data_IF_205127281355
#
_entry.id   IF_205127281355
#
_cell.length_a   1.000
_cell.length_b   1.000
_cell.length_c   1.000
_cell.angle_alpha   90.00
_cell.angle_beta   90.00
_cell.angle_gamma   90.00
#
_symmetry.space_group_name_H-M   'P 1'
#
loop_
_entity.id
_entity.type
_entity.pdbx_description
1 polymer ?
#
# COMPACT_ATOMS: atom_id res chain seq x y z
N UNK A 1 -19.69 8.97 21.43
CA UNK A 1 -18.99 9.73 22.36
C UNK A 1 -18.45 10.48 21.66
N UNK A 2 -18.51 12.24 22.78
CA UNK A 2 -17.25 12.62 21.71
C UNK A 2 -16.04 12.47 22.87
N UNK A 3 -14.74 12.02 22.95
CA UNK A 3 -13.82 11.59 23.71
C UNK A 3 -13.13 13.52 23.98
N UNK A 4 -13.39 13.78 25.47
CA UNK A 4 -12.83 15.09 25.58
C UNK A 4 -11.70 14.44 25.88
N UNK A 5 -10.60 15.80 25.36
CA UNK A 5 -9.13 15.85 25.66
C UNK A 5 -8.93 16.04 26.99
N UNK A 6 -8.55 15.40 27.56
CA UNK A 6 -8.19 15.83 29.08
C UNK A 6 -6.87 16.62 28.47
N UNK A 7 -6.97 18.37 28.71
CA UNK A 7 -5.47 18.71 28.93
C UNK A 7 -5.19 18.85 29.99
N UNK A 8 -4.04 18.55 30.04
CA UNK A 8 -3.37 18.58 30.75
C UNK A 8 -2.79 20.32 31.60
N UNK A 9 -3.21 20.55 32.58
CA UNK A 9 -2.59 21.84 33.31
C UNK A 9 -1.64 22.50 32.37
N UNK A 10 -1.21 23.77 31.77
CA UNK A 10 -0.45 24.14 31.47
C UNK A 10 0.65 24.87 32.25
N UNK A 11 1.38 24.56 33.19
CA UNK A 11 2.37 25.19 33.59
C UNK A 11 3.08 25.86 32.75
N UNK A 12 3.11 27.43 33.16
CA UNK A 12 4.01 28.70 32.94
C UNK A 12 5.27 28.02 32.36
N UNK A 13 6.15 28.26 31.26
CA UNK A 13 7.19 28.35 30.29
C UNK A 13 8.39 28.92 31.90
N UNK A 14 9.51 28.18 31.83
CA UNK A 14 10.50 28.92 32.57
C UNK A 14 11.17 29.62 31.77
N UNK A 15 12.32 30.82 32.29
CA UNK A 15 12.90 31.62 31.89
C UNK A 15 13.83 30.60 31.33
N UNK A 16 14.40 29.41 31.64
CA UNK A 16 15.03 29.06 30.71
C UNK A 16 14.91 27.92 29.35
N UNK A 17 13.41 27.68 29.91
CA UNK A 17 12.83 27.14 28.90
C UNK A 17 12.81 28.22 27.43
N UNK A 18 12.09 29.31 28.16
CA UNK A 18 12.01 30.07 27.06
C UNK A 18 13.16 30.98 26.22
N UNK A 19 14.19 31.02 26.85
CA UNK A 19 15.56 30.85 26.19
C UNK A 19 15.99 29.42 25.52
N UNK A 20 15.85 28.87 25.91
CA UNK A 20 15.94 27.64 24.87
C UNK A 20 15.34 27.78 23.49
N UNK A 21 13.67 27.87 23.53
CA UNK A 21 12.99 28.00 22.35
C UNK A 21 13.55 29.26 21.24
N UNK A 22 14.13 30.31 22.05
CA UNK A 22 14.23 31.18 21.32
C UNK A 22 15.78 30.97 20.87
N UNK A 23 16.29 30.72 21.27
CA UNK A 23 17.52 29.68 20.44
C UNK A 23 17.65 28.21 19.95
N UNK A 24 16.69 28.20 19.49
CA UNK A 24 16.43 26.94 18.83
C UNK A 24 15.43 27.40 17.59
N UNK A 25 14.68 28.61 17.95
CA UNK A 25 13.94 29.16 16.65
C UNK A 25 14.77 30.38 15.90
N UNK A 26 15.73 30.72 16.28
CA UNK A 26 17.19 31.22 16.03
C UNK A 26 17.97 30.56 14.81
N UNK A 27 17.82 29.49 15.75
CA UNK A 27 19.10 28.38 14.71
C UNK A 27 17.71 27.84 13.54
N UNK A 28 16.83 28.48 13.28
CA UNK A 28 16.31 27.90 12.12
C UNK A 28 15.45 26.38 12.16
N UNK A 29 14.91 26.11 13.71
CA UNK A 29 14.11 25.15 14.12
C UNK A 29 13.35 25.25 13.79
N UNK A 30 11.37 24.81 13.40
CA UNK A 30 10.79 24.67 13.50
C UNK A 30 9.68 24.34 14.89
N UNK A 31 8.58 25.66 14.71
CA UNK A 31 8.45 25.46 16.33
C UNK A 31 7.81 23.69 16.51
N UNK A 32 7.18 22.46 15.71
CA UNK A 32 6.90 21.70 16.27
C UNK A 32 8.31 20.75 16.39
N UNK A 33 9.53 20.95 15.76
CA UNK A 33 10.53 20.18 16.32
C UNK A 33 11.21 20.77 17.59
N UNK A 34 11.27 22.08 17.82
CA UNK A 34 11.12 22.66 19.65
C UNK A 34 10.25 22.48 20.46
N UNK A 35 8.85 21.91 19.88
CA UNK A 35 7.76 21.72 21.08
C UNK A 35 8.20 20.09 21.17
N UNK A 36 8.38 19.60 19.91
CA UNK A 36 9.53 18.13 20.41
C UNK A 36 10.56 18.01 21.64
N UNK A 37 11.31 18.82 20.89
CA UNK A 37 12.85 18.74 21.99
C UNK A 37 12.24 18.80 23.14
N UNK A 38 11.31 19.56 23.50
CA UNK A 38 10.91 19.99 25.02
C UNK A 38 9.90 19.36 25.91
N UNK A 39 9.33 18.43 25.01
CA UNK A 39 8.14 17.11 25.73
C UNK A 39 7.16 17.94 26.51
N UNK A 40 6.75 19.60 26.30
CA UNK A 40 6.04 19.96 26.76
C UNK A 40 4.29 20.29 25.36
N UNK A 41 4.47 19.50 24.46
CA UNK A 41 2.97 19.74 23.85
C UNK A 41 2.41 18.23 23.02
N UNK A 42 1.66 18.08 24.25
CA UNK A 42 0.67 16.56 23.96
C UNK A 42 0.47 16.60 23.04
N UNK A 43 0.40 17.69 21.88
CA UNK A 43 0.43 17.43 20.46
C UNK A 43 1.27 17.19 19.40
N UNK A 44 1.96 16.42 19.52
CA UNK A 44 3.36 16.18 19.14
C UNK A 44 3.52 14.17 19.73
N UNK A 45 3.19 13.55 18.75
CA UNK A 45 3.71 12.14 18.44
C UNK A 45 5.07 12.25 19.51
N UNK A 46 5.21 11.39 20.34
CA UNK A 46 6.75 10.99 21.07
C UNK A 46 7.15 10.18 19.71
N UNK A 47 9.12 10.61 20.27
CA UNK A 47 9.85 9.32 19.02
C UNK A 47 9.57 7.77 19.31
N UNK A 48 9.26 7.48 20.69
CA UNK A 48 8.98 5.99 20.61
C UNK A 48 7.50 5.51 19.69
N UNK A 49 6.10 6.41 19.95
CA UNK A 49 5.09 6.33 18.60
C UNK A 49 5.76 6.41 17.64
N UNK A 50 6.33 7.45 17.13
CA UNK A 50 6.81 7.45 15.78
C UNK A 50 7.49 6.27 15.12
N UNK A 51 8.50 5.55 16.01
CA UNK A 51 9.00 4.80 15.52
C UNK A 51 8.31 3.65 15.63
N UNK A 52 7.24 3.61 16.47
CA UNK A 52 6.16 2.31 16.91
C UNK A 52 5.17 2.38 15.10
N UNK A 53 4.66 3.69 14.77
CA UNK A 53 4.02 4.05 13.46
C UNK A 53 4.75 3.48 12.19
N UNK A 54 6.00 3.42 12.14
CA UNK A 54 6.63 3.61 11.10
C UNK A 54 7.38 2.15 10.87
N UNK A 55 7.61 1.00 11.96
CA UNK A 55 7.50 0.09 12.17
C UNK A 55 6.57 -0.79 11.79
N UNK A 56 5.21 -0.38 12.25
CA UNK A 56 4.18 -1.09 11.64
C UNK A 56 3.87 -1.11 10.52
N UNK A 57 3.96 -0.06 9.65
CA UNK A 57 3.92 0.50 8.42
C UNK A 57 4.88 -0.63 7.21
N UNK A 58 6.16 -1.16 8.20
CA UNK A 58 6.91 -2.15 7.09
C UNK A 58 6.58 -3.26 7.39
N UNK A 59 5.83 -3.89 8.35
CA UNK A 59 5.29 -5.23 9.10
C UNK A 59 4.65 -5.55 8.41
N UNK A 60 3.51 -4.68 8.24
CA UNK A 60 2.06 -4.55 7.61
C UNK A 60 1.71 -3.67 6.45
N UNK A 61 2.55 -3.34 5.65
CA UNK A 61 2.70 -2.89 4.74
C UNK A 61 0.96 -2.35 3.59
N UNK A 62 -0.20 -3.32 4.06
CA UNK A 62 -1.77 -2.99 3.76
C UNK A 62 -2.49 -2.65 4.62
N UNK A 63 -1.51 -2.48 6.42
CA UNK A 63 -2.34 -2.04 7.11
C UNK A 63 -3.19 -0.35 7.04
N UNK A 64 -4.51 -0.43 7.35
CA UNK A 64 -4.97 1.05 7.35
C UNK A 64 -4.39 1.74 8.62
N UNK A 65 -4.94 2.82 8.61
CA UNK A 65 -4.44 3.86 9.37
C UNK A 65 -5.01 4.10 10.70
N UNK A 66 -6.63 3.16 10.75
CA UNK A 66 -7.31 2.84 11.62
C UNK A 66 -5.91 1.31 12.49
N UNK A 67 -5.79 0.18 11.82
CA UNK A 67 -5.31 -0.83 11.94
C UNK A 67 -3.95 -0.18 12.34
N UNK A 68 -3.06 0.46 11.91
CA UNK A 68 -1.89 0.79 12.95
C UNK A 68 -2.31 1.74 14.32
N UNK A 69 -3.68 2.71 14.60
CA UNK A 69 -4.16 3.16 15.26
C UNK A 69 -4.14 2.22 16.51
N UNK A 70 -5.32 1.29 16.40
CA UNK A 70 -5.16 0.42 17.39
C UNK A 70 -3.89 -0.69 17.72
N UNK A 71 -3.28 -0.80 16.94
CA UNK A 71 -1.66 -1.44 17.18
C UNK A 71 -1.09 -0.18 18.00
N UNK A 72 -0.68 1.07 17.62
CA UNK A 72 -0.34 2.16 18.68
C UNK A 72 -1.01 2.25 20.20
N UNK A 73 -2.23 2.45 20.17
CA UNK A 73 -2.87 2.37 21.07
C UNK A 73 -2.64 1.00 22.47
N UNK A 74 -2.98 -0.10 21.72
CA UNK A 74 -2.82 -1.70 22.36
C UNK A 74 -1.07 -1.37 23.36
N UNK A 75 -0.44 -1.15 21.96
CA UNK A 75 1.13 -1.10 22.52
C UNK A 75 1.62 0.00 23.51
N UNK A 76 0.91 1.04 23.38
CA UNK A 76 1.83 2.49 23.76
C UNK A 76 0.39 3.01 24.76
N UNK A 77 -0.78 2.63 25.09
CA UNK A 77 -1.31 3.46 25.65
C UNK A 77 -1.94 5.00 25.20
N UNK A 78 -1.60 5.11 23.89
CA UNK A 78 -1.50 5.98 23.28
C UNK A 78 -2.65 6.67 21.94
N UNK A 79 -3.09 7.61 22.12
CA UNK A 79 -4.49 7.48 21.10
C UNK A 79 -4.05 9.06 20.17
N UNK A 80 -4.17 7.98 18.72
CA UNK A 80 -2.84 9.13 17.94
C UNK A 80 -4.26 8.53 16.57
N UNK A 81 -4.36 10.14 16.06
CA UNK A 81 -5.37 10.34 14.91
C UNK A 81 -4.79 9.72 13.49
N UNK A 82 -5.59 9.06 12.93
CA UNK A 82 -5.33 9.18 11.15
C UNK A 82 -4.88 10.19 10.86
N UNK A 83 -4.98 11.50 10.76
CA UNK A 83 -4.03 12.03 10.40
C UNK A 83 -2.42 12.59 10.58
N UNK A 84 -2.44 11.70 11.79
CA UNK A 84 -1.24 12.08 12.47
C UNK A 84 -0.25 11.01 11.80
N UNK A 85 -1.10 9.88 12.03
CA UNK A 85 -0.36 8.44 11.20
C UNK A 85 0.28 8.61 10.25
N UNK A 86 -0.55 9.60 9.24
CA UNK A 86 -0.32 9.78 7.41
C UNK A 86 0.73 10.58 7.76
N UNK A 87 0.61 11.62 8.10
CA UNK A 87 1.75 12.45 8.59
C UNK A 87 3.51 11.94 8.58
N UNK A 88 2.85 11.18 10.03
CA UNK A 88 4.66 10.69 10.63
C UNK A 88 4.81 9.75 9.47
N UNK A 89 4.10 9.08 8.60
CA UNK A 89 4.37 7.77 7.73
C UNK A 89 4.92 8.57 6.08
N UNK A 90 4.43 9.78 5.49
CA UNK A 90 4.65 10.67 4.75
C UNK A 90 6.54 11.11 4.91
N UNK A 91 6.54 11.65 6.54
CA UNK A 91 7.93 12.09 7.11
C UNK A 91 8.83 11.39 7.16
N UNK A 92 8.06 9.99 7.15
CA UNK A 92 9.47 8.78 7.34
C UNK A 92 9.25 8.20 5.68
N UNK A 93 8.85 9.05 4.90
CA UNK A 93 9.22 9.07 3.44
C UNK A 93 8.08 7.39 3.05
N UNK A 94 7.39 7.15 3.81
CA UNK A 94 6.04 6.51 3.29
C UNK A 94 4.55 6.82 2.76
N UNK A 95 4.32 6.83 1.61
CA UNK A 95 3.06 6.95 0.75
C UNK A 95 2.28 6.08 0.49
N UNK A 96 0.83 5.98 0.88
CA UNK A 96 -0.11 5.25 0.32
C UNK A 96 -0.20 5.62 -0.97
N UNK A 97 0.60 3.70 -1.64
CA UNK A 97 -0.02 4.13 -2.88
C UNK A 97 -0.33 2.81 -3.62
N UNK A 98 -0.80 2.03 -4.80
CA UNK A 98 -1.09 1.34 -5.50
C UNK A 98 -0.04 -0.04 -5.68
N UNK A 99 0.28 -0.92 -4.69
CA UNK A 99 1.31 -2.26 -4.98
C UNK A 99 1.38 -2.81 -6.39
N UNK A 100 2.36 -3.53 -7.00
CA UNK A 100 2.31 -4.04 -8.05
C UNK A 100 1.43 -5.44 -7.82
N UNK A 101 0.27 -5.85 -8.58
CA UNK A 101 -0.39 -7.19 -8.45
C UNK A 101 0.50 -8.28 -9.03
N UNK A 102 0.89 -8.97 -8.98
CA UNK A 102 1.64 -10.19 -9.07
C UNK A 102 0.92 -11.69 -9.08
N UNK A 103 1.05 -12.37 -10.43
CA UNK A 103 0.64 -13.63 -9.94
C UNK A 103 1.68 -14.75 -9.52
N UNK A 104 0.86 -15.26 -8.56
CA UNK A 104 2.03 -16.40 -7.60
C UNK A 104 2.35 -17.37 -8.41
N UNK A 105 3.38 -17.03 -9.26
CA UNK A 105 3.63 -18.70 -10.27
C UNK A 105 5.50 -19.02 -9.50
N UNK A 106 5.05 -20.67 -9.46
CA UNK A 106 6.14 -21.16 -9.15
C UNK A 106 7.33 -21.17 -10.06
N UNK A 107 8.53 -21.70 -9.05
CA UNK A 107 9.88 -21.37 -9.88
C UNK A 107 9.46 -22.56 -11.51
N UNK A 108 8.96 -23.27 -11.25
CA UNK A 108 8.87 -24.22 -12.29
C UNK A 108 8.15 -23.55 -13.60
N UNK A 109 7.06 -22.50 -13.33
CA UNK A 109 6.24 -22.15 -14.51
C UNK A 109 6.74 -20.90 -15.03
N UNK A 110 7.80 -20.03 -13.67
CA UNK A 110 8.83 -18.79 -14.68
C UNK A 110 9.72 -19.50 -15.31
N UNK A 111 10.74 -20.89 -15.21
CA UNK A 111 11.46 -21.50 -16.19
C UNK A 111 10.60 -21.73 -17.32
N UNK A 112 9.45 -21.97 -17.46
CA UNK A 112 8.76 -22.63 -18.22
C UNK A 112 8.37 -21.39 -19.34
N UNK A 113 7.83 -20.27 -19.02
CA UNK A 113 7.58 -19.38 -19.59
C UNK A 113 8.68 -18.70 -20.24
N UNK A 114 10.01 -18.75 -19.63
CA UNK A 114 11.18 -17.90 -19.86
C UNK A 114 11.94 -18.95 -21.36
N UNK A 115 12.00 -20.60 -21.21
CA UNK A 115 12.12 -21.13 -22.58
C UNK A 115 10.86 -20.67 -23.55
N UNK A 116 9.68 -20.80 -22.91
CA UNK A 116 8.81 -20.43 -24.16
C UNK A 116 8.99 -19.35 -25.13
N UNK A 117 9.35 -17.92 -24.06
CA UNK A 117 9.77 -16.90 -24.59
C UNK A 117 10.72 -17.08 -25.33
N UNK A 118 12.01 -17.46 -25.26
CA UNK A 118 13.32 -18.16 -25.85
C UNK A 118 13.12 -18.61 -26.74
N UNK A 119 12.25 -19.70 -27.02
CA UNK A 119 12.03 -20.78 -28.36
C UNK A 119 11.22 -20.01 -29.23
N UNK A 120 10.75 -18.76 -28.78
CA UNK A 120 9.65 -18.05 -30.15
C UNK A 120 10.29 -16.41 -30.08
N UNK A 121 11.67 -16.46 -29.42
CA UNK A 121 12.14 -14.79 -29.55
C UNK A 121 12.49 -14.25 -30.59
N UNK A 122 12.57 -15.27 -31.70
CA UNK A 122 13.02 -14.85 -32.82
C UNK A 122 11.39 -15.01 -34.32
N UNK A 123 10.62 -15.37 -33.52
CA UNK A 123 9.54 -15.23 -34.47
C UNK A 123 8.80 -13.82 -35.32
N UNK A 124 9.17 -14.71 -36.54
CA UNK A 124 8.75 -13.36 -37.48
C UNK A 124 7.14 -13.08 -37.67
N UNK A 125 6.64 -12.12 -37.94
CA UNK A 125 5.08 -12.07 -38.41
C UNK A 125 4.24 -12.91 -38.81
N UNK A 126 4.49 -13.68 -40.08
CA UNK A 126 4.04 -14.83 -40.43
C UNK A 126 4.03 -15.92 -39.39
N UNK A 127 4.66 -16.10 -38.38
CA UNK A 127 4.67 -17.27 -37.63
C UNK A 127 3.29 -17.03 -36.59
N UNK A 128 3.50 -15.68 -36.09
CA UNK A 128 2.60 -15.30 -35.70
C UNK A 128 1.09 -15.26 -35.88
N UNK A 129 1.13 -14.96 -37.23
CA UNK A 129 -0.24 -14.65 -38.29
C UNK A 129 -1.11 -15.96 -38.04
N UNK A 130 -0.20 -17.23 -37.94
CA UNK A 130 -1.23 -18.73 -37.87
C UNK A 130 -1.05 -19.33 -36.40
N UNK A 131 -0.93 -18.31 -35.26
CA UNK A 131 -1.48 -18.66 -33.90
C UNK A 131 -3.27 -18.07 -33.62
N UNK A 132 -3.58 -19.27 -33.00
CA UNK A 132 -4.89 -18.49 -32.75
C UNK A 132 -4.56 -18.75 -31.23
N UNK A 133 -5.36 -17.83 -30.33
CA UNK A 133 -4.81 -17.71 -29.19
C UNK A 133 -6.68 -17.98 -28.78
N UNK A 134 -6.97 -18.81 -27.92
CA UNK A 134 -7.90 -18.89 -27.11
C UNK A 134 -8.12 -18.69 -25.39
N UNK A 135 -9.02 -18.07 -24.71
CA UNK A 135 -8.82 -17.70 -23.63
C UNK A 135 -10.38 -17.61 -22.80
N UNK A 136 -10.49 -17.78 -21.65
CA UNK A 136 -11.89 -17.86 -20.80
C UNK A 136 -11.86 -16.99 -20.57
N UNK A 137 -12.57 -15.75 -20.09
CA UNK A 137 -12.97 -14.57 -18.92
C UNK A 137 -14.38 -14.64 -18.30
N UNK A 138 -14.01 -13.88 -17.23
CA UNK A 138 -15.38 -13.92 -16.20
C UNK A 138 -15.48 -12.37 -16.11
N UNK A 139 -16.39 -12.19 -16.93
CA UNK A 139 -17.19 -11.09 -16.33
C UNK A 139 -18.01 -10.71 -15.21
N UNK A 140 -17.66 -9.90 -14.21
CA UNK A 140 -17.84 -9.58 -13.15
C UNK A 140 -19.20 -8.92 -13.06
N UNK A 141 -20.41 -8.85 -12.38
CA UNK A 141 -21.71 -8.66 -12.24
C UNK A 141 -21.55 -7.35 -11.37
N UNK A 142 -20.71 -7.25 -10.52
CA UNK A 142 -20.83 -6.14 -9.43
C UNK A 142 -18.87 -5.88 -9.79
N UNK A 143 -18.80 -4.76 -9.19
CA UNK A 143 -17.42 -4.09 -8.94
C UNK A 143 -17.08 -4.85 -7.53
N UNK A 144 -15.78 -5.63 -7.63
CA UNK A 144 -14.64 -5.85 -6.38
C UNK A 144 -13.85 -4.38 -6.91
N UNK A 145 -14.21 -3.41 -5.81
CA UNK A 145 -12.79 -2.48 -6.09
C UNK A 145 -11.70 -2.71 -5.58
N UNK A 146 -11.42 -4.07 -4.90
CA UNK A 146 -10.06 -4.48 -4.24
C UNK A 146 -9.02 -3.30 -3.91
N UNK A 147 -9.02 -2.49 -3.40
CA UNK A 147 -8.44 -1.19 -3.36
C UNK A 147 -7.62 -1.16 -2.55
N UNK A 148 -6.60 -2.17 -2.80
CA UNK A 148 -5.76 -2.37 -1.67
C UNK A 148 -4.43 -1.50 -1.65
N UNK A 149 -4.35 -0.71 -1.36
CA UNK A 149 -2.67 0.19 -0.92
C UNK A 149 -1.96 -0.10 0.29
N UNK A 150 -0.85 0.08 -0.32
CA UNK A 150 0.68 -0.21 0.33
C UNK A 150 1.08 0.48 0.85
N UNK A 151 1.93 1.07 2.20
CA UNK A 151 2.69 2.08 2.70
C UNK A 151 3.42 2.06 2.08
N UNK A 152 4.17 2.66 0.83
CA UNK A 152 5.85 2.12 0.67
C UNK A 152 6.38 3.79 0.15
N UNK A 153 7.95 3.41 -0.29
CA UNK A 153 8.63 4.65 -0.89
C UNK A 153 8.35 5.01 -2.31
N UNK A 154 8.28 6.16 -2.50
CA UNK A 154 8.38 6.64 -3.97
C UNK A 154 9.70 5.44 -4.75
N UNK A 155 9.49 5.52 -5.91
CA UNK A 155 10.28 4.52 -6.70
C UNK A 155 10.33 2.95 -6.87
N UNK A 156 9.91 2.55 -5.94
CA UNK A 156 9.75 1.23 -5.44
C UNK A 156 8.62 0.34 -5.52
N UNK A 157 8.32 0.65 -7.03
CA UNK A 157 7.22 -0.28 -7.45
C UNK A 157 7.44 -1.42 -7.55
N UNK A 158 8.39 -1.89 -8.33
CA UNK A 158 8.75 -3.09 -8.54
C UNK A 158 9.28 -4.24 -7.40
N UNK A 159 9.92 -3.28 -6.25
CA UNK A 159 10.38 -4.27 -4.57
C UNK A 159 9.19 -5.15 -4.98
N UNK A 160 9.86 -6.72 -4.60
CA UNK A 160 8.60 -7.42 -4.45
C UNK A 160 7.73 -7.52 -3.07
N UNK A 161 8.57 -6.88 -2.31
CA UNK A 161 8.60 -6.57 -0.52
C UNK A 161 6.86 -6.12 -1.13
N UNK A 162 6.80 -5.01 -1.85
CA UNK A 162 5.45 -4.50 -1.62
C UNK A 162 4.52 -4.66 -2.93
N UNK A 163 4.85 -5.95 -3.45
CA UNK A 163 4.20 -6.63 -4.48
C UNK A 163 3.21 -7.18 -3.66
N UNK A 164 1.38 -7.65 -3.95
CA UNK A 164 0.68 -8.21 -3.65
C UNK A 164 0.73 -9.03 -4.71
N UNK A 165 0.11 -10.62 -4.02
CA UNK A 165 -0.15 -11.36 -5.08
C UNK A 165 -1.64 -11.79 -5.23
N UNK A 166 -1.96 -11.71 -6.76
CA UNK A 166 -2.95 -11.47 -7.29
C UNK A 166 -4.13 -13.29 -7.26
N UNK A 167 -4.61 -13.46 -6.42
CA UNK A 167 -5.52 -14.21 -5.87
C UNK A 167 -7.00 -14.03 -7.11
N UNK A 168 -7.13 -14.70 -7.59
CA UNK A 168 -7.98 -15.31 -8.90
C UNK A 168 -9.28 -15.86 -7.68
N UNK A 169 -10.27 -14.80 -6.94
CA UNK A 169 -11.34 -15.10 -6.00
C UNK A 169 -12.67 -15.71 -7.29
N UNK A 170 -13.08 -16.53 -6.74
CA UNK A 170 -14.38 -16.97 -7.77
C UNK A 170 -15.35 -15.95 -7.48
N UNK A 171 -15.87 -14.50 -8.45
CA UNK A 171 -16.27 -13.44 -8.01
C UNK A 171 -17.86 -14.46 -8.92
N UNK A 172 -18.79 -13.81 -8.68
CA UNK A 172 -19.83 -14.12 -9.20
C UNK A 172 -20.02 -13.53 -10.71
N UNK A 173 -20.10 -14.12 -11.79
CA UNK A 173 -20.20 -13.65 -13.20
C UNK A 173 -20.55 -14.70 -14.15
N UNK A 174 -20.61 -13.81 -15.37
CA UNK A 174 -20.64 -14.42 -16.57
C UNK A 174 -19.52 -15.06 -17.08
N UNK A 175 -19.25 -16.54 -17.52
CA UNK A 175 -17.85 -17.04 -18.49
C UNK A 175 -18.49 -17.21 -19.43
N UNK A 176 -17.32 -16.37 -20.36
CA UNK A 176 -17.48 -16.53 -21.71
C UNK A 176 -16.19 -17.01 -21.78
N UNK A 177 -16.22 -17.83 -23.24
CA UNK A 177 -14.63 -17.84 -23.90
C UNK A 177 -15.06 -17.38 -25.66
N UNK A 178 -13.71 -16.97 -25.79
CA UNK A 178 -13.14 -16.75 -27.37
C UNK A 178 -11.84 -17.48 -28.14
N UNK A 179 -12.13 -17.41 -29.07
CA UNK A 179 -10.64 -17.58 -30.21
C UNK A 179 -10.34 -16.27 -30.86
N UNK A 180 -8.91 -15.72 -31.31
CA UNK A 180 -8.94 -14.68 -31.83
C UNK A 180 -7.27 -15.35 -32.63
N UNK A 181 -7.61 -14.89 -33.81
CA UNK A 181 -6.40 -15.13 -34.72
C UNK A 181 -6.10 -13.72 -35.64
N UNK A 182 -5.31 -13.85 -36.09
CA UNK A 182 -4.44 -12.59 -36.49
C UNK A 182 -5.68 -11.18 -37.30
N UNK A 183 -6.22 -12.16 -38.13
CA UNK A 183 -7.65 -11.73 -39.12
C UNK A 183 -8.74 -11.84 -38.61
N UNK A 184 -9.19 -13.03 -37.56
CA UNK A 184 -10.32 -13.41 -37.43
C UNK A 184 -10.32 -13.62 -36.24
N UNK A 185 -11.99 -13.71 -35.69
CA UNK A 185 -12.55 -14.12 -33.98
C UNK A 185 -13.36 -14.92 -34.15
N UNK A 186 -13.42 -16.14 -33.26
CA UNK A 186 -14.46 -16.77 -33.22
C UNK A 186 -15.55 -15.81 -32.48
N UNK A 187 -17.08 -16.28 -32.83
CA UNK A 187 -18.16 -16.07 -31.99
C UNK A 187 -17.41 -15.79 -30.37
N UNK A 188 -18.06 -15.17 -29.36
CA UNK A 188 -18.31 -15.25 -28.12
C UNK A 188 -18.81 -16.48 -27.60
N UNK A 189 -18.62 -17.25 -26.54
CA UNK A 189 -19.62 -18.46 -26.28
C UNK A 189 -20.05 -18.26 -24.84
N UNK A 190 -20.66 -18.15 -24.85
CA UNK A 190 -21.43 -17.91 -22.73
C UNK A 190 -21.45 -19.40 -22.22
N UNK A 191 -20.64 -19.93 -21.30
CA UNK A 191 -20.23 -20.88 -20.56
C UNK A 191 -21.36 -21.14 -19.46
N UNK A 192 -22.54 -21.78 -19.56
CA UNK A 192 -23.24 -22.10 -18.97
C UNK A 192 -22.48 -23.09 -17.74
N UNK A 193 -22.45 -23.06 -16.37
CA UNK A 193 -21.76 -23.20 -15.58
C UNK A 193 -21.61 -24.63 -15.55
N UNK A 194 -20.70 -25.59 -14.99
CA UNK A 194 -20.43 -27.23 -14.60
C UNK A 194 -21.06 -26.57 -12.78
N UNK A 195 -22.14 -27.60 -12.81
CA UNK A 195 -22.76 -27.85 -11.45
C UNK A 195 -21.54 -28.38 -10.38
#
# INVERSE_FOLDING_TARGET
>A
MPLRRFRRQYEQLSQFERGRIIGTMEAGWSARRVARQLGRCDCVTSRREERHIVRNAHVQQTALSATIQAQVAISLGAHVSSRTIRRRLAEGHLGSRRPLRVLPLMRIHRLLHLEWCRARGNWIAAKWNQVVFSNKSRFNLSSDDNSVRVWRPRGERLNPVFALQRHTAPTAGVMECCAIAYNTRSPLVLIRGTT
#
